data_IF_669328480192
#
_entry.id   IF_669328480192
#
_cell.length_a   1.000
_cell.length_b   1.000
_cell.length_c   1.000
_cell.angle_alpha   90.00
_cell.angle_beta   90.00
_cell.angle_gamma   90.00
#
_symmetry.space_group_name_H-M   'P 1'
#
loop_
_entity.id
_entity.type
_entity.pdbx_description
1 polymer ?
#
# COMPACT_ATOMS: atom_id res chain seq x y z
N UNK A 1 4.62 64.98 -34.55
CA UNK A 1 5.64 63.81 -33.70
C UNK A 1 4.53 62.83 -32.88
N UNK A 2 4.63 61.70 -33.54
CA UNK A 2 3.62 60.43 -32.98
C UNK A 2 4.45 59.63 -32.20
N UNK A 3 4.38 59.72 -30.85
CA UNK A 3 5.28 58.69 -30.01
C UNK A 3 4.31 57.19 -30.04
N UNK A 4 4.98 56.09 -30.51
CA UNK A 4 4.46 54.53 -30.76
C UNK A 4 4.63 53.94 -29.20
N UNK A 5 3.90 53.76 -28.52
CA UNK A 5 4.17 53.15 -27.39
C UNK A 5 3.95 51.37 -28.04
N UNK A 6 5.35 50.62 -27.52
CA UNK A 6 5.70 49.38 -27.54
C UNK A 6 5.10 48.58 -26.53
N UNK A 7 4.17 48.13 -26.10
CA UNK A 7 3.89 46.77 -25.25
C UNK A 7 3.91 45.92 -25.17
N UNK A 8 5.34 45.50 -24.20
CA UNK A 8 5.81 44.29 -23.82
C UNK A 8 5.01 43.36 -23.30
N UNK A 9 4.38 41.92 -24.17
CA UNK A 9 3.72 41.05 -23.68
C UNK A 9 4.62 39.97 -22.78
N UNK A 10 4.62 39.84 -21.61
CA UNK A 10 5.46 39.28 -20.95
C UNK A 10 4.49 37.65 -20.85
N UNK A 11 5.27 36.75 -21.54
CA UNK A 11 4.85 35.20 -22.25
C UNK A 11 4.96 35.04 -20.18
N UNK A 12 4.35 34.45 -19.37
CA UNK A 12 4.52 33.65 -18.19
C UNK A 12 4.66 31.97 -18.86
N UNK A 13 5.71 31.74 -18.57
CA UNK A 13 5.84 30.11 -18.12
C UNK A 13 5.41 29.42 -17.21
N UNK A 14 5.17 28.57 -18.18
CA UNK A 14 4.28 27.91 -16.63
C UNK A 14 5.60 27.11 -15.64
N UNK A 15 5.27 27.26 -14.44
CA UNK A 15 6.25 26.89 -13.50
C UNK A 15 5.90 25.39 -13.40
N UNK A 16 6.64 24.06 -13.92
CA UNK A 16 6.85 23.29 -13.83
C UNK A 16 7.23 22.44 -12.34
N UNK A 17 6.04 22.11 -11.96
CA UNK A 17 6.34 21.48 -10.34
C UNK A 17 6.76 20.43 -10.48
N UNK A 18 8.31 20.27 -9.84
CA UNK A 18 9.45 19.17 -9.74
C UNK A 18 8.43 18.21 -9.22
N UNK A 19 8.70 17.26 -9.60
CA UNK A 19 8.16 16.03 -8.16
C UNK A 19 8.90 15.41 -7.36
N UNK A 20 9.96 16.09 -6.57
CA UNK A 20 10.63 16.33 -5.66
C UNK A 20 9.67 17.45 -4.31
N UNK A 21 8.94 18.57 -4.82
CA UNK A 21 8.44 19.50 -4.26
C UNK A 21 7.16 18.44 -3.37
N UNK A 22 6.43 17.70 -4.48
CA UNK A 22 5.25 17.19 -3.84
C UNK A 22 5.89 16.07 -2.68
N UNK A 23 6.86 15.92 -2.25
CA UNK A 23 7.25 14.88 -0.89
C UNK A 23 7.74 15.92 0.20
N UNK A 24 7.42 17.14 -0.13
CA UNK A 24 8.19 18.07 1.00
C UNK A 24 6.72 18.59 1.86
N UNK A 25 5.49 18.56 1.39
CA UNK A 25 3.80 18.54 1.36
C UNK A 25 3.55 17.28 2.59
N UNK A 26 4.54 16.31 2.57
CA UNK A 26 3.16 15.02 3.42
C UNK A 26 4.02 15.48 4.73
N UNK A 27 3.02 15.26 5.96
CA UNK A 27 3.50 15.76 7.18
C UNK A 27 4.30 14.50 7.19
N UNK A 28 5.07 14.12 8.50
CA UNK A 28 5.84 12.93 9.22
C UNK A 28 5.06 11.91 9.59
N UNK A 29 3.74 12.83 10.43
CA UNK A 29 3.08 11.90 11.05
C UNK A 29 1.41 12.17 10.22
N UNK A 30 0.83 11.03 10.39
CA UNK A 30 -0.87 11.24 8.98
C UNK A 30 -1.58 10.42 10.08
N UNK A 31 -2.54 11.34 11.14
CA UNK A 31 -3.42 10.85 11.85
C UNK A 31 -4.78 10.78 11.66
N UNK A 32 -5.99 9.66 11.68
CA UNK A 32 -7.29 9.90 11.06
C UNK A 32 -7.91 8.60 10.94
N UNK A 33 -9.14 8.38 11.05
CA UNK A 33 -10.26 7.23 10.09
C UNK A 33 -9.13 6.78 8.97
N UNK A 34 -8.93 5.45 8.90
CA UNK A 34 -8.78 4.91 7.33
C UNK A 34 -10.16 4.73 6.57
N UNK A 35 -10.02 4.97 5.33
CA UNK A 35 -10.65 3.36 4.05
C UNK A 35 -9.89 2.56 3.56
N UNK A 36 -9.87 1.24 3.36
CA UNK A 36 -9.13 -0.07 2.98
C UNK A 36 -9.00 0.30 1.77
N UNK A 37 -8.20 0.05 0.63
CA UNK A 37 -7.85 -0.09 -0.47
C UNK A 37 -8.08 -1.47 -1.00
N UNK A 38 -7.04 -2.01 -0.33
CA UNK A 38 -6.29 -3.25 -0.76
C UNK A 38 -5.67 -3.91 0.78
N UNK A 39 -5.07 -5.09 0.78
CA UNK A 39 -4.31 -5.57 1.71
C UNK A 39 -3.56 -5.14 2.42
N UNK A 40 -2.79 -4.07 2.06
CA UNK A 40 -1.63 -3.52 2.28
C UNK A 40 -1.95 -1.79 1.92
N UNK A 41 -2.93 -1.35 1.27
CA UNK A 41 -3.05 0.48 1.35
C UNK A 41 -4.43 0.74 1.69
N UNK A 42 -3.99 1.70 2.65
CA UNK A 42 -5.70 2.16 3.10
C UNK A 42 -5.18 4.10 2.74
N UNK A 43 -6.41 4.57 3.06
CA UNK A 43 -6.47 6.01 2.83
C UNK A 43 -6.97 6.68 3.59
N UNK A 44 -6.32 7.92 4.59
CA UNK A 44 -6.42 8.69 5.45
C UNK A 44 -6.46 10.01 5.11
N UNK A 45 -7.70 10.38 5.49
CA UNK A 45 -7.96 12.19 5.12
C UNK A 45 -7.49 12.42 3.42
N UNK A 46 -7.75 11.24 2.70
CA UNK A 46 -7.56 11.39 0.91
C UNK A 46 -5.83 10.95 0.56
N UNK A 47 -5.08 10.66 1.76
CA UNK A 47 -3.95 10.56 1.10
C UNK A 47 -3.58 9.16 1.15
N UNK A 48 -3.15 8.26 0.18
CA UNK A 48 -2.93 7.49 0.15
C UNK A 48 -1.51 6.41 0.57
N UNK A 49 -1.96 5.45 1.76
CA UNK A 49 -0.73 5.02 2.56
C UNK A 49 -0.53 3.38 1.86
N UNK A 50 0.47 3.14 1.54
CA UNK A 50 0.74 1.49 1.57
C UNK A 50 1.74 1.51 3.07
N UNK A 51 1.26 0.46 3.58
CA UNK A 51 1.96 -0.10 4.54
C UNK A 51 3.34 -0.34 4.39
N UNK A 52 4.15 0.01 5.27
CA UNK A 52 5.60 -0.69 5.24
C UNK A 52 6.56 -1.83 5.37
N UNK A 53 6.75 -2.25 4.70
CA UNK A 53 7.38 -3.59 4.94
C UNK A 53 6.45 -4.83 4.87
N UNK A 54 4.94 -5.00 4.11
CA UNK A 54 4.51 -5.83 3.94
C UNK A 54 4.28 -5.90 2.09
N UNK A 55 3.79 -7.23 1.88
CA UNK A 55 3.06 -7.54 0.67
C UNK A 55 2.09 -7.79 0.43
N UNK A 56 0.80 -8.21 0.48
CA UNK A 56 -0.55 -8.04 0.23
C UNK A 56 -1.13 -8.62 -1.23
N UNK A 57 -2.12 -9.84 -1.21
CA UNK A 57 -2.58 -10.26 -2.62
C UNK A 57 -3.16 -8.92 -3.02
N UNK A 58 -2.87 -8.79 -4.27
CA UNK A 58 -3.49 -8.11 -5.18
C UNK A 58 -5.33 -8.15 -5.23
N UNK A 59 -5.94 -6.74 -5.20
CA UNK A 59 -7.36 -6.94 -4.99
C UNK A 59 -8.25 -8.18 -5.59
N UNK A 60 -7.70 -8.54 -6.57
CA UNK A 60 -8.42 -9.51 -8.04
C UNK A 60 -8.05 -10.43 -7.42
N UNK A 61 -6.45 -11.30 -6.98
CA UNK A 61 -5.86 -12.18 -6.79
C UNK A 61 -6.89 -13.21 -6.07
N UNK A 62 -6.59 -14.31 -6.63
CA UNK A 62 -7.35 -15.89 -6.43
C UNK A 62 -6.32 -16.28 -6.19
N UNK A 63 -6.66 -17.52 -4.75
CA UNK A 63 -5.57 -18.32 -4.24
C UNK A 63 -6.21 -19.82 -4.23
N UNK A 64 -5.93 -20.74 -3.88
CA UNK A 64 -6.62 -21.85 -3.29
C UNK A 64 -6.71 -21.78 -2.03
N UNK A 65 -7.80 -22.59 -1.55
CA UNK A 65 -8.39 -23.23 0.17
C UNK A 65 -7.26 -24.89 -0.02
N UNK A 66 -7.07 -25.24 1.24
CA UNK A 66 -6.71 -26.52 2.12
C UNK A 66 -7.40 -27.37 1.18
N UNK A 67 -8.27 -27.36 0.82
CA UNK A 67 -9.42 -28.32 -0.11
C UNK A 67 -9.05 -28.38 -1.47
N UNK A 68 -8.57 -27.01 -2.08
CA UNK A 68 -7.89 -27.04 -3.51
C UNK A 68 -8.83 -26.07 -4.36
N UNK A 69 -10.34 -25.69 -3.09
CA UNK A 69 -11.06 -24.33 -3.93
C UNK A 69 -10.69 -22.96 -3.75
N UNK A 70 -11.05 -22.25 -5.09
CA UNK A 70 -10.59 -20.69 -5.39
C UNK A 70 -11.44 -19.91 -4.36
N UNK A 71 -10.58 -19.16 -4.27
CA UNK A 71 -11.00 -17.88 -3.36
C UNK A 71 -10.47 -16.81 -3.52
N UNK A 72 -10.94 -15.51 -3.45
CA UNK A 72 -10.65 -14.43 -3.27
C UNK A 72 -9.60 -13.89 -2.38
N UNK A 73 -8.27 -13.92 -2.21
CA UNK A 73 -7.15 -13.86 -1.00
C UNK A 73 -7.35 -12.05 -1.19
N UNK A 74 -7.13 -11.36 -1.84
CA UNK A 74 -7.11 -10.31 -1.97
C UNK A 74 -8.25 -9.35 -1.53
N UNK A 75 -9.07 -10.18 -1.50
CA UNK A 75 -10.40 -9.08 -1.33
C UNK A 75 -10.00 -9.64 0.30
N UNK A 76 -10.23 -10.93 0.57
CA UNK A 76 -10.38 -11.61 1.89
C UNK A 76 -9.01 -10.63 3.10
N UNK A 77 -7.59 -10.19 2.33
CA UNK A 77 -6.79 -9.55 2.85
C UNK A 77 -7.49 -8.39 3.42
N UNK A 78 -8.42 -7.24 2.01
CA UNK A 78 -8.78 -6.17 2.39
C UNK A 78 -9.68 -6.35 3.52
N UNK A 79 -10.24 -6.78 3.42
CA UNK A 79 -11.68 -7.42 4.72
C UNK A 79 -11.49 -7.48 5.80
N UNK A 80 -9.79 -8.24 5.95
CA UNK A 80 -9.14 -8.39 7.27
C UNK A 80 -8.69 -7.29 8.00
N UNK A 81 -8.15 -6.37 6.92
CA UNK A 81 -8.24 -5.24 7.22
C UNK A 81 -8.83 -4.04 7.47
N UNK A 82 -9.54 -3.75 7.09
CA UNK A 82 -10.77 -3.32 7.24
C UNK A 82 -11.58 -3.60 8.48
N UNK A 83 -12.09 -4.75 9.02
CA UNK A 83 -12.09 -5.41 10.17
C UNK A 83 -11.04 -5.01 11.61
N UNK A 84 -10.22 -5.11 11.31
CA UNK A 84 -8.78 -4.93 12.12
C UNK A 84 -8.93 -3.00 12.00
N UNK A 85 -8.99 -2.14 11.52
CA UNK A 85 -9.15 -1.08 11.51
C UNK A 85 -10.60 -0.55 12.05
N UNK A 86 -11.47 -1.46 12.26
CA UNK A 86 -12.83 -1.03 12.31
C UNK A 86 -13.84 0.38 12.61
N UNK A 87 -13.11 1.69 11.90
CA UNK A 87 -13.23 2.64 11.93
C UNK A 87 -12.61 3.42 13.03
N UNK A 88 -11.59 2.61 13.53
CA UNK A 88 -10.41 3.14 13.97
C UNK A 88 -9.95 4.51 13.66
N UNK A 89 -9.33 5.26 14.53
CA UNK A 89 -7.98 6.29 14.12
C UNK A 89 -6.82 5.70 14.05
N UNK A 90 -6.44 5.62 13.01
CA UNK A 90 -4.75 5.21 12.34
C UNK A 90 -3.57 6.10 12.92
N UNK A 91 -2.76 6.17 13.41
CA UNK A 91 -1.52 6.84 13.42
C UNK A 91 -0.38 6.57 12.23
N UNK A 92 0.16 7.10 11.20
CA UNK A 92 1.07 6.23 10.03
C UNK A 92 2.08 7.33 10.40
N UNK A 93 3.54 6.95 10.33
CA UNK A 93 4.81 7.21 10.19
C UNK A 93 5.29 7.59 8.83
N UNK A 94 5.21 8.66 8.40
CA UNK A 94 5.55 8.97 7.40
C UNK A 94 7.36 8.31 6.73
N UNK A 95 7.15 6.63 5.78
CA UNK A 95 9.11 6.73 5.96
C UNK A 95 9.30 6.64 4.20
N UNK A 96 8.84 7.36 3.22
CA UNK A 96 8.71 7.37 2.26
C UNK A 96 7.81 7.67 1.35
N UNK A 97 8.21 7.53 -0.46
CA UNK A 97 6.92 7.35 -1.32
C UNK A 97 7.26 6.58 -2.46
N UNK A 98 6.18 5.87 -2.75
CA UNK A 98 6.20 5.00 -3.79
C UNK A 98 5.05 5.28 -4.74
N UNK A 99 5.39 5.87 -6.31
CA UNK A 99 4.50 6.32 -6.76
C UNK A 99 3.46 7.48 -6.04
N UNK A 100 2.20 7.45 -6.50
CA UNK A 100 1.44 8.36 -5.84
C UNK A 100 1.16 8.27 -4.46
N UNK A 101 1.66 7.20 -3.73
CA UNK A 101 1.57 6.64 -2.00
C UNK A 101 2.77 7.03 -1.16
N UNK A 102 2.36 7.53 -0.04
CA UNK A 102 3.20 7.79 1.10
C UNK A 102 2.97 6.26 1.75
N UNK A 103 4.44 5.94 1.86
CA UNK A 103 4.87 4.43 2.50
C UNK A 103 5.10 4.99 3.96
N UNK A 104 4.38 4.36 4.70
CA UNK A 104 4.47 4.73 6.06
C UNK A 104 3.90 3.09 7.33
N UNK A 105 4.61 3.34 8.33
CA UNK A 105 4.83 2.22 9.18
C UNK A 105 3.28 2.98 9.73
N UNK A 106 2.51 1.66 10.09
CA UNK A 106 1.20 2.71 10.57
C UNK A 106 0.61 2.05 11.81
N UNK A 107 0.36 2.23 12.93
CA UNK A 107 -0.24 1.77 14.55
C UNK A 107 -1.85 2.39 14.33
N UNK A 108 -2.50 1.06 15.57
CA UNK A 108 -4.10 1.45 15.66
C UNK A 108 -4.27 0.69 17.12
N UNK A 109 -4.39 1.55 18.29
CA UNK A 109 -4.52 1.81 19.26
C UNK A 109 -3.61 0.51 20.16
N UNK A 110 -1.95 1.00 19.54
CA UNK A 110 -0.67 0.35 20.09
C UNK A 110 -0.24 -0.77 19.33
N UNK A 111 -0.89 -1.21 18.05
CA UNK A 111 -0.50 -2.32 17.45
C UNK A 111 -0.36 -1.77 16.39
N UNK A 112 0.73 -2.54 15.73
CA UNK A 112 1.72 -2.45 14.70
C UNK A 112 0.61 -3.25 13.65
N UNK A 113 0.12 -2.09 12.29
CA UNK A 113 -0.82 -2.95 11.48
C UNK A 113 -0.18 -4.17 10.76
N UNK A 114 0.62 -3.99 10.10
CA UNK A 114 1.73 -4.64 9.69
C UNK A 114 1.77 -6.06 10.11
N UNK A 115 2.50 -6.08 11.28
CA UNK A 115 2.73 -6.89 12.05
C UNK A 115 1.42 -7.61 12.41
N UNK A 116 0.41 -7.24 12.40
CA UNK A 116 -0.85 -7.63 12.57
C UNK A 116 -1.46 -8.72 11.66
N UNK A 117 -1.27 -8.07 10.40
CA UNK A 117 -1.89 -8.21 8.59
C UNK A 117 -1.01 -9.74 8.73
N UNK A 118 0.37 -9.68 8.51
CA UNK A 118 1.37 -10.88 8.74
C UNK A 118 0.99 -12.03 9.23
N UNK A 119 0.90 -11.63 10.46
CA UNK A 119 0.55 -12.82 11.71
C UNK A 119 -0.83 -13.08 10.98
N UNK A 120 -1.78 -12.55 10.48
CA UNK A 120 -2.74 -13.15 10.28
C UNK A 120 -2.74 -13.92 9.47
N UNK A 121 -1.85 -14.20 8.48
CA UNK A 121 -1.54 -14.53 6.92
C UNK A 121 -2.15 -13.34 6.17
N UNK A 122 -2.43 -12.69 5.94
CA UNK A 122 -3.12 -11.95 4.93
C UNK A 122 -2.16 -11.18 4.28
N UNK A 123 -0.85 -10.53 4.98
CA UNK A 123 0.32 -10.39 3.85
C UNK A 123 1.83 -11.00 4.21
N UNK A 124 2.75 -10.76 3.15
CA UNK A 124 3.65 -11.40 3.75
C UNK A 124 4.88 -10.32 4.25
N UNK A 125 5.81 -10.67 4.87
CA UNK A 125 7.24 -9.94 5.21
C UNK A 125 7.72 -9.83 3.88
N UNK A 126 7.99 -8.54 3.51
CA UNK A 126 8.75 -7.72 2.57
C UNK A 126 10.18 -7.83 2.69
N UNK A 127 10.48 -8.45 2.87
CA UNK A 127 12.03 -8.95 3.49
C UNK A 127 12.91 -7.60 2.64
N UNK A 128 12.56 -7.30 1.88
CA UNK A 128 13.71 -5.56 0.39
C UNK A 128 13.19 -4.48 1.49
N UNK A 129 12.27 -4.26 2.10
CA UNK A 129 11.82 -2.99 2.51
C UNK A 129 11.50 -3.33 4.13
N UNK A 130 11.25 -4.40 4.48
CA UNK A 130 11.01 -4.30 6.00
C UNK A 130 12.30 -4.50 7.19
N UNK A 131 13.62 -5.21 5.93
CA UNK A 131 14.63 -5.44 6.55
C UNK A 131 14.40 -7.07 7.68
N UNK A 132 13.44 -7.75 7.39
CA UNK A 132 13.03 -8.54 7.76
C UNK A 132 12.22 -8.79 9.44
N UNK A 133 11.67 -7.35 9.73
CA UNK A 133 10.67 -7.00 10.43
C UNK A 133 9.52 -7.65 11.17
N UNK A 134 8.98 -8.43 10.09
CA UNK A 134 7.84 -9.32 10.45
C UNK A 134 8.08 -10.48 9.76
N UNK A 135 9.05 -11.28 9.74
CA UNK A 135 9.78 -12.41 9.50
C UNK A 135 9.35 -13.54 10.53
N UNK A 136 9.22 -13.03 11.44
CA UNK A 136 8.50 -14.08 12.65
C UNK A 136 7.18 -14.06 12.70
N UNK A 137 6.77 -12.68 12.51
CA UNK A 137 5.20 -12.89 12.57
C UNK A 137 4.83 -13.76 10.87
N UNK A 138 5.13 -13.97 10.04
CA UNK A 138 4.66 -14.93 8.31
C UNK A 138 5.24 -16.24 9.06
N UNK A 139 6.34 -16.56 10.01
CA UNK A 139 6.28 -17.87 10.11
C UNK A 139 5.70 -18.41 11.38
N UNK A 140 5.20 -17.42 12.38
CA UNK A 140 4.00 -17.82 13.07
C UNK A 140 2.66 -18.38 11.83
N UNK A 141 2.47 -17.19 11.29
CA UNK A 141 1.39 -17.59 10.08
C UNK A 141 1.48 -18.94 9.11
N UNK A 142 2.46 -19.06 8.91
CA UNK A 142 2.75 -20.50 8.20
C UNK A 142 2.57 -21.54 8.57
N UNK A 143 3.61 -21.61 10.10
CA UNK A 143 2.96 -22.75 10.76
C UNK A 143 1.62 -22.97 11.36
N UNK A 144 0.75 -21.93 11.43
CA UNK A 144 -0.80 -22.10 11.55
C UNK A 144 -1.50 -22.70 10.50
N UNK A 145 -1.24 -22.26 9.23
CA UNK A 145 -1.91 -22.33 7.67
C UNK A 145 -2.65 -21.50 8.09
N UNK A 146 -2.53 -20.17 8.24
CA UNK A 146 -3.33 -18.70 8.44
C UNK A 146 -3.47 -18.34 6.93
N UNK A 147 -4.54 -17.69 7.00
CA UNK A 147 -4.74 -16.79 5.71
C UNK A 147 -4.41 -17.50 4.63
N UNK A 148 -3.68 -16.98 3.63
CA UNK A 148 -3.31 -17.19 2.30
C UNK A 148 -2.37 -19.10 2.36
N UNK A 149 -1.82 -19.04 4.02
CA UNK A 149 -0.75 -20.08 4.06
C UNK A 149 -1.59 -21.29 4.31
N UNK A 150 -3.08 -21.49 4.02
CA UNK A 150 -3.88 -22.37 4.28
C UNK A 150 -3.94 -23.46 2.97
N UNK A 151 -3.76 -23.26 2.02
CA UNK A 151 -3.28 -23.15 0.39
C UNK A 151 -2.43 -23.08 -0.22
N UNK A 152 -2.48 -23.12 -1.95
CA UNK A 152 -1.84 -22.43 -2.63
C UNK A 152 -1.40 -21.50 -3.26
N UNK A 153 -0.72 -20.38 -3.33
CA UNK A 153 -1.18 -19.16 -3.60
C UNK A 153 -0.16 -19.12 -4.28
N UNK A 154 -0.05 -17.88 -5.01
CA UNK A 154 1.19 -17.22 -5.93
C UNK A 154 1.61 -15.90 -5.07
N UNK A 155 2.77 -15.47 -5.10
CA UNK A 155 3.26 -14.34 -4.45
C UNK A 155 2.99 -13.35 -5.13
N UNK A 156 2.32 -12.31 -4.29
CA UNK A 156 2.03 -11.17 -4.53
C UNK A 156 2.76 -10.20 -5.37
N UNK A 157 4.23 -9.91 -5.29
CA UNK A 157 5.21 -9.69 -6.39
C UNK A 157 5.45 -10.50 -7.37
N UNK A 158 5.08 -11.86 -7.92
CA UNK A 158 5.10 -12.43 -8.59
C UNK A 158 3.91 -12.61 -9.24
N UNK A 159 2.65 -12.54 -8.79
CA UNK A 159 1.21 -12.24 -9.58
C UNK A 159 1.41 -10.78 -10.18
N UNK A 160 2.03 -9.69 -9.66
CA UNK A 160 2.05 -8.22 -10.61
C UNK A 160 2.95 -8.61 -11.35
N UNK A 161 3.47 -9.49 -11.30
CA UNK A 161 5.12 -9.39 -12.73
C UNK A 161 4.03 -10.18 -13.80
N UNK A 162 3.48 -11.12 -13.32
CA UNK A 162 2.86 -11.90 -14.34
C UNK A 162 1.78 -10.98 -15.34
N UNK A 163 1.21 -10.26 -14.73
CA UNK A 163 0.03 -9.59 -14.98
C UNK A 163 0.51 -8.39 -15.68
N UNK A 164 1.31 -7.80 -15.82
CA UNK A 164 2.34 -7.11 -16.43
C UNK A 164 2.86 -7.51 -17.51
N UNK A 165 3.56 -8.73 -17.73
CA UNK A 165 3.83 -9.44 -19.05
C UNK A 165 2.20 -10.20 -19.74
N UNK A 166 0.85 -10.10 -19.30
CA UNK A 166 -0.04 -10.39 -20.21
C UNK A 166 -0.33 -8.89 -20.99
N UNK A 167 -0.60 -8.19 -20.07
CA UNK A 167 -0.83 -6.82 -20.50
C UNK A 167 -0.13 -6.16 -21.84
N UNK A 168 0.63 -6.40 -21.49
CA UNK A 168 2.12 -6.41 -22.96
C UNK A 168 2.01 -6.69 -24.35
N UNK A 169 1.03 -7.81 -24.31
CA UNK A 169 1.18 -8.81 -25.16
C UNK A 169 -0.57 -8.24 -26.14
N UNK A 170 -1.30 -7.65 -25.50
CA UNK A 170 -2.40 -6.91 -26.68
C UNK A 170 -2.79 -5.34 -27.40
#
# INVERSE_FOLDING_TARGET
>A
MRLTSLAFLVLGLPASVSPAAAWRDVPDEIVGRASVIDGDTIEVRGTRIRIAGIDAPESDQVCARADGRPYRCGGAAAAFLDDMLAGRNVACNANGTSYDRVVATCDVAGIDVGSAVVAAGWALDYARYSQGRYAADEARARSRSAGVWQGDFVRPDEWRRSERGRGGRR
#
